data_IF_218780571847
#
_entry.id   IF_218780571847
#
_cell.length_a   1.000
_cell.length_b   1.000
_cell.length_c   1.000
_cell.angle_alpha   90.00
_cell.angle_beta   90.00
_cell.angle_gamma   90.00
#
_symmetry.space_group_name_H-M   'P 1'
#
loop_
_entity.id
_entity.type
_entity.pdbx_description
1 polymer ?
#
# COMPACT_ATOMS: atom_id res chain seq x y z
N UNK A 1 -29.06 49.11 -74.78
CA UNK A 1 -29.50 50.30 -74.27
C UNK A 1 -30.13 49.72 -73.23
N UNK A 2 -30.17 49.62 -71.94
CA UNK A 2 -30.72 49.79 -70.34
C UNK A 2 -32.29 48.67 -70.20
N UNK A 3 -32.38 47.30 -69.84
CA UNK A 3 -33.84 46.65 -69.29
C UNK A 3 -33.66 46.00 -68.41
N UNK A 4 -33.09 45.99 -67.40
CA UNK A 4 -33.15 44.91 -66.25
C UNK A 4 -34.73 44.45 -65.97
N UNK A 5 -35.14 43.33 -65.51
CA UNK A 5 -35.92 42.91 -64.08
C UNK A 5 -35.44 41.55 -63.63
N UNK A 6 -35.48 41.47 -62.71
CA UNK A 6 -34.71 40.66 -61.64
C UNK A 6 -36.13 40.33 -60.96
N UNK A 7 -35.65 38.60 -60.43
CA UNK A 7 -36.17 37.89 -59.07
C UNK A 7 -36.58 36.68 -59.30
N UNK A 8 -36.46 35.36 -58.60
CA UNK A 8 -34.82 35.05 -57.41
C UNK A 8 -35.13 33.50 -57.55
N UNK A 9 -32.98 33.19 -57.64
CA UNK A 9 -32.65 31.75 -57.35
C UNK A 9 -33.30 31.30 -55.93
N UNK A 10 -34.12 30.29 -55.16
CA UNK A 10 -33.95 29.87 -54.15
C UNK A 10 -34.82 28.95 -53.69
N UNK A 11 -34.83 27.97 -54.52
CA UNK A 11 -35.87 26.30 -53.75
C UNK A 11 -34.88 25.62 -54.38
N UNK A 12 -33.67 24.90 -54.27
CA UNK A 12 -32.92 23.49 -54.76
C UNK A 12 -32.32 22.90 -53.91
N UNK A 13 -32.01 23.93 -52.56
CA UNK A 13 -30.86 23.58 -51.58
C UNK A 13 -31.37 22.80 -50.19
N UNK A 14 -32.53 22.93 -49.92
CA UNK A 14 -33.47 22.68 -48.79
C UNK A 14 -33.63 21.09 -49.13
N UNK A 15 -33.48 20.18 -49.42
CA UNK A 15 -34.13 18.73 -50.02
C UNK A 15 -33.08 18.13 -50.22
N UNK A 16 -31.95 18.27 -50.40
CA UNK A 16 -30.74 17.64 -49.89
C UNK A 16 -30.15 17.65 -48.50
N UNK A 17 -30.27 18.62 -47.92
CA UNK A 17 -29.88 18.27 -46.14
C UNK A 17 -30.28 17.63 -45.27
N UNK A 18 -31.97 17.81 -45.68
CA UNK A 18 -33.11 16.70 -44.88
C UNK A 18 -32.72 15.60 -44.76
N UNK A 19 -32.07 15.09 -45.86
CA UNK A 19 -32.30 13.70 -46.09
C UNK A 19 -30.46 13.02 -45.05
N UNK A 20 -29.45 13.52 -45.24
CA UNK A 20 -28.54 13.35 -44.48
C UNK A 20 -28.74 13.30 -42.92
N UNK A 21 -29.17 14.60 -42.16
CA UNK A 21 -29.25 14.47 -41.03
C UNK A 21 -30.31 13.36 -40.71
N UNK A 22 -31.44 13.19 -42.00
CA UNK A 22 -32.22 12.14 -40.64
C UNK A 22 -31.18 10.23 -40.93
N UNK A 23 -30.70 10.21 -42.06
CA UNK A 23 -29.94 8.99 -41.73
C UNK A 23 -28.79 8.38 -40.87
N UNK A 24 -28.33 9.87 -40.31
CA UNK A 24 -27.16 10.05 -39.20
C UNK A 24 -28.05 10.13 -38.08
N UNK A 25 -29.29 10.57 -37.34
CA UNK A 25 -29.65 10.23 -36.65
C UNK A 25 -30.45 8.73 -36.26
N UNK A 26 -30.40 8.11 -37.49
CA UNK A 26 -30.58 6.95 -37.36
C UNK A 26 -29.95 5.74 -36.84
N UNK A 27 -28.91 6.27 -37.46
CA UNK A 27 -27.26 5.68 -37.33
C UNK A 27 -27.14 5.69 -35.45
N UNK A 28 -27.37 7.20 -35.11
CA UNK A 28 -27.33 7.06 -33.16
C UNK A 28 -28.42 6.85 -32.76
N UNK A 29 -29.15 6.72 -33.03
CA UNK A 29 -30.38 5.27 -32.54
C UNK A 29 -30.08 4.18 -31.98
N UNK A 30 -29.61 3.92 -33.34
CA UNK A 30 -29.46 2.17 -33.51
C UNK A 30 -27.88 2.48 -32.84
N UNK A 31 -26.75 3.08 -32.87
CA UNK A 31 -25.64 2.92 -31.81
C UNK A 31 -26.02 2.90 -30.66
N UNK A 32 -27.11 4.12 -30.10
CA UNK A 32 -27.23 4.53 -28.56
C UNK A 32 -27.99 3.19 -27.58
N UNK A 33 -29.10 2.50 -28.65
CA UNK A 33 -29.81 1.03 -28.12
C UNK A 33 -28.80 -0.21 -27.79
N UNK A 34 -27.74 -0.35 -29.03
CA UNK A 34 -26.69 -1.51 -29.02
C UNK A 34 -25.88 -1.14 -28.07
N UNK A 35 -25.56 -0.28 -27.32
CA UNK A 35 -24.50 0.22 -26.35
C UNK A 35 -25.40 -0.11 -24.61
N UNK A 36 -26.89 -0.18 -24.54
CA UNK A 36 -27.77 -0.34 -23.42
C UNK A 36 -27.81 -1.84 -22.83
N UNK A 37 -27.87 -2.53 -23.78
CA UNK A 37 -27.86 -4.23 -23.27
C UNK A 37 -26.50 -5.60 -23.29
N UNK A 38 -26.66 -5.93 -22.16
CA UNK A 38 -25.20 -6.39 -21.65
C UNK A 38 -23.79 -6.62 -21.19
N UNK A 39 -23.94 -6.20 -19.72
CA UNK A 39 -22.77 -7.05 -19.13
C UNK A 39 -22.43 -5.84 -17.63
N UNK A 40 -23.78 -5.82 -16.87
CA UNK A 40 -24.08 -5.51 -15.44
C UNK A 40 -24.25 -6.18 -14.52
N UNK A 41 -24.69 -7.51 -14.68
CA UNK A 41 -24.93 -8.41 -13.53
C UNK A 41 -24.28 -9.54 -13.30
N UNK A 42 -23.73 -10.18 -14.30
CA UNK A 42 -23.26 -11.34 -13.65
C UNK A 42 -21.85 -11.48 -12.62
N UNK A 43 -21.25 -10.07 -13.15
CA UNK A 43 -20.23 -9.51 -12.24
C UNK A 43 -20.42 -9.35 -10.55
N UNK A 44 -21.39 -8.39 -10.27
CA UNK A 44 -21.95 -7.81 -9.27
C UNK A 44 -22.27 -9.16 -8.22
N UNK A 45 -23.16 -9.97 -8.81
CA UNK A 45 -23.37 -11.52 -7.85
C UNK A 45 -22.50 -12.60 -7.95
N UNK A 46 -21.63 -12.53 -8.68
CA UNK A 46 -20.17 -13.13 -8.06
C UNK A 46 -19.04 -12.51 -7.50
N UNK A 47 -18.93 -11.15 -7.41
CA UNK A 47 -18.23 -10.33 -6.57
C UNK A 47 -18.44 -11.15 -4.69
N UNK A 48 -20.25 -10.76 -4.73
CA UNK A 48 -21.09 -10.61 -3.72
C UNK A 48 -20.81 -11.89 -2.62
N UNK A 49 -20.43 -12.85 -3.49
CA UNK A 49 -20.54 -14.43 -3.20
C UNK A 49 -18.66 -15.10 -2.62
N UNK A 50 -18.07 -14.30 -3.40
CA UNK A 50 -16.90 -14.31 -2.95
C UNK A 50 -16.26 -13.26 -1.99
N UNK A 51 -17.15 -12.57 -1.38
CA UNK A 51 -16.93 -11.46 -0.20
C UNK A 51 -17.76 -12.43 1.19
N UNK A 52 -18.83 -12.91 0.72
CA UNK A 52 -19.15 -14.24 1.73
C UNK A 52 -18.18 -14.87 2.01
N UNK A 53 -17.80 -15.56 1.00
CA UNK A 53 -16.48 -16.71 1.54
C UNK A 53 -16.00 -16.29 1.98
N UNK A 54 -15.05 -14.96 1.60
CA UNK A 54 -13.93 -14.30 2.43
C UNK A 54 -14.45 -13.77 4.02
N UNK A 55 -15.79 -13.76 4.60
CA UNK A 55 -16.09 -13.26 6.00
C UNK A 55 -15.96 -14.71 6.53
N UNK A 56 -16.02 -15.79 5.85
CA UNK A 56 -16.43 -17.05 6.54
C UNK A 56 -15.14 -17.37 6.59
N UNK A 57 -14.41 -17.68 5.81
CA UNK A 57 -12.51 -17.75 6.14
C UNK A 57 -11.95 -16.95 6.64
N UNK A 58 -12.38 -15.72 7.37
CA UNK A 58 -11.92 -14.41 8.42
C UNK A 58 -12.36 -15.54 9.65
N UNK A 59 -13.27 -15.74 9.70
CA UNK A 59 -14.02 -16.39 10.71
C UNK A 59 -13.53 -17.32 11.35
N UNK A 60 -12.90 -18.51 10.65
CA UNK A 60 -12.39 -19.77 10.38
C UNK A 60 -10.80 -19.59 10.86
N UNK A 61 -9.85 -18.83 10.48
CA UNK A 61 -8.91 -18.43 10.60
C UNK A 61 -8.74 -17.74 12.35
N UNK A 62 -9.53 -17.29 12.44
CA UNK A 62 -9.49 -16.32 13.99
C UNK A 62 -9.80 -17.93 14.85
N UNK A 63 -10.56 -18.64 14.57
CA UNK A 63 -10.89 -19.80 15.43
C UNK A 63 -9.24 -20.92 15.25
N UNK A 64 -8.64 -20.95 14.25
CA UNK A 64 -7.63 -22.08 13.89
C UNK A 64 -6.85 -21.48 14.56
N UNK A 65 -5.87 -20.23 14.97
CA UNK A 65 -5.47 -19.45 15.63
C UNK A 65 -5.59 -19.80 17.02
N UNK A 66 -6.32 -19.73 17.70
CA UNK A 66 -7.34 -19.99 18.56
C UNK A 66 -6.90 -21.49 19.38
N UNK A 67 -7.65 -22.29 18.63
CA UNK A 67 -6.75 -23.57 18.30
C UNK A 67 -5.32 -23.85 18.67
N UNK A 68 -4.65 -23.34 17.76
CA UNK A 68 -2.91 -23.32 17.73
C UNK A 68 -2.02 -22.69 18.91
N UNK A 69 -2.92 -21.51 19.50
CA UNK A 69 -2.21 -20.99 20.78
C UNK A 69 -2.63 -22.30 21.84
N UNK A 70 -3.05 -23.24 21.63
CA UNK A 70 -3.62 -24.27 23.14
C UNK A 70 -2.59 -25.26 22.61
N UNK A 71 -1.84 -25.68 21.24
CA UNK A 71 -1.48 -27.21 21.23
C UNK A 71 0.34 -26.67 20.97
N UNK A 72 1.21 -27.66 21.68
CA UNK A 72 2.79 -27.04 21.31
C UNK A 72 2.74 -28.17 20.98
N UNK A 73 3.59 -28.30 19.64
CA UNK A 73 4.66 -28.43 18.55
C UNK A 73 4.68 -30.45 18.85
N UNK A 74 4.57 -31.01 17.42
CA UNK A 74 5.56 -32.43 17.38
C UNK A 74 6.51 -32.00 16.20
N UNK A 75 7.06 -32.23 16.22
CA UNK A 75 8.40 -31.85 14.96
C UNK A 75 8.90 -32.85 14.17
N UNK A 76 9.15 -33.08 13.41
CA UNK A 76 9.72 -33.95 12.12
C UNK A 76 10.75 -33.47 11.31
N UNK A 77 11.83 -34.82 11.88
CA UNK A 77 13.50 -34.30 10.82
C UNK A 77 13.63 -35.06 9.90
N UNK A 78 14.12 -34.03 9.18
CA UNK A 78 15.06 -34.62 7.83
C UNK A 78 16.50 -33.57 7.72
N UNK A 79 17.19 -34.17 8.06
CA UNK A 79 18.54 -33.41 7.78
C UNK A 79 19.07 -34.66 6.62
N UNK A 80 19.09 -34.05 5.13
CA UNK A 80 20.30 -34.40 4.20
C UNK A 80 19.75 -33.89 2.87
N UNK A 81 20.19 -32.74 2.06
CA UNK A 81 20.21 -32.03 0.70
C UNK A 81 20.65 -30.60 0.59
N UNK A 82 21.65 -30.26 1.78
CA UNK A 82 22.12 -29.19 1.93
C UNK A 82 22.68 -28.26 0.54
N UNK A 83 22.44 -28.76 -0.87
CA UNK A 83 22.69 -27.78 -2.11
C UNK A 83 21.63 -27.80 -2.87
N UNK A 84 21.05 -28.90 -2.50
CA UNK A 84 19.46 -28.38 -3.57
C UNK A 84 18.38 -28.27 -2.77
N UNK A 85 18.70 -27.62 -1.36
CA UNK A 85 17.95 -27.16 0.05
C UNK A 85 17.44 -25.40 -0.64
N UNK A 86 19.00 -24.62 -0.65
CA UNK A 86 18.84 -23.21 -0.88
C UNK A 86 18.49 -22.96 -2.27
N UNK A 87 18.97 -23.58 -3.08
CA UNK A 87 18.00 -23.71 -4.86
C UNK A 87 17.06 -23.82 -4.63
N UNK A 88 16.29 -24.40 -4.14
CA UNK A 88 14.63 -24.90 -3.96
C UNK A 88 14.21 -23.70 -3.21
N UNK A 89 14.58 -23.06 -1.91
CA UNK A 89 14.44 -22.07 -0.65
C UNK A 89 14.62 -21.11 -1.67
N UNK A 90 15.20 -20.27 -2.66
CA UNK A 90 15.25 -19.33 -3.41
C UNK A 90 13.56 -19.38 -4.77
N UNK A 91 13.98 -20.91 -5.23
CA UNK A 91 12.57 -20.66 -6.15
C UNK A 91 11.45 -20.92 -5.10
N UNK A 92 11.51 -21.13 -3.89
CA UNK A 92 10.29 -21.54 -3.04
C UNK A 92 9.64 -19.85 -2.87
N UNK A 93 10.76 -18.54 -2.41
CA UNK A 93 10.58 -17.59 -1.85
C UNK A 93 10.00 -16.73 -3.14
N UNK A 94 10.89 -16.99 -4.05
CA UNK A 94 10.26 -16.33 -5.81
C UNK A 94 8.93 -16.70 -6.03
N UNK A 95 8.15 -18.14 -5.88
CA UNK A 95 7.13 -18.28 -5.89
C UNK A 95 5.66 -17.69 -5.05
N UNK A 96 6.44 -17.39 -3.46
CA UNK A 96 5.56 -16.91 -2.79
C UNK A 96 5.47 -15.27 -3.13
N UNK A 97 6.73 -14.81 -3.32
CA UNK A 97 6.57 -13.60 -3.88
C UNK A 97 5.71 -13.53 -5.47
N UNK A 98 5.54 -14.12 -6.06
CA UNK A 98 4.97 -13.93 -7.61
C UNK A 98 3.36 -13.96 -7.45
N UNK A 99 3.12 -15.48 -6.16
CA UNK A 99 1.41 -15.64 -5.37
C UNK A 99 0.99 -14.12 -5.00
N UNK A 100 2.13 -13.36 -3.86
CA UNK A 100 1.61 -12.00 -3.69
C UNK A 100 1.46 -10.82 -4.43
N UNK A 101 2.49 -10.71 -5.49
CA UNK A 101 2.30 -9.81 -5.88
C UNK A 101 0.81 -9.85 -6.94
N UNK A 102 0.58 -11.08 -7.72
CA UNK A 102 -0.50 -11.61 -8.85
C UNK A 102 -2.03 -10.96 -7.82
N UNK A 103 -1.56 -11.51 -6.44
CA UNK A 103 -2.43 -11.15 -5.81
C UNK A 103 -2.91 -9.75 -5.30
N UNK A 104 -1.77 -9.12 -5.48
CA UNK A 104 -1.99 -7.41 -4.97
C UNK A 104 -2.12 -6.76 -6.28
N UNK A 105 -2.23 -7.13 -7.43
CA UNK A 105 -3.06 -6.51 -8.77
C UNK A 105 -4.64 -6.70 -8.32
N UNK A 106 -5.23 -7.37 -7.37
CA UNK A 106 -6.62 -7.08 -7.01
C UNK A 106 -7.07 -6.28 -6.39
N UNK A 107 -5.40 -5.66 -5.09
CA UNK A 107 -6.57 -4.53 -4.10
C UNK A 107 -5.80 -2.98 -4.85
N UNK A 108 -6.68 -2.19 -4.78
CA UNK A 108 -6.42 -0.68 -5.07
C UNK A 108 -4.88 -0.12 -4.32
N UNK A 109 -4.05 -0.03 -4.81
CA UNK A 109 -3.22 0.87 -3.84
C UNK A 109 -2.40 2.59 -4.42
N UNK A 110 -1.78 2.83 -4.07
CA UNK A 110 -1.38 4.19 -4.91
C UNK A 110 0.31 4.00 -4.12
N UNK A 111 1.38 4.65 -4.82
CA UNK A 111 2.70 4.70 -4.67
C UNK A 111 3.15 6.23 -3.81
N UNK A 112 2.44 6.53 -3.02
CA UNK A 112 2.35 7.99 -2.62
C UNK A 112 3.00 8.30 -1.23
N UNK A 113 3.37 7.14 -0.50
CA UNK A 113 4.44 7.18 0.70
C UNK A 113 5.95 7.18 0.47
N UNK A 114 5.99 6.77 -0.45
CA UNK A 114 7.88 6.96 -0.99
C UNK A 114 8.32 6.22 -0.72
N UNK A 115 9.52 6.64 0.26
CA UNK A 115 9.90 5.05 1.31
C UNK A 115 8.92 4.57 2.60
N UNK A 116 8.29 5.12 3.02
CA UNK A 116 7.48 4.42 3.86
C UNK A 116 6.71 2.91 3.73
N UNK A 117 7.21 2.29 4.04
CA UNK A 117 6.59 0.96 3.77
C UNK A 117 5.10 0.76 4.41
N UNK A 118 4.61 1.54 4.44
CA UNK A 118 2.87 1.43 4.87
C UNK A 118 1.84 0.96 3.49
N UNK A 119 0.88 -0.22 4.26
CA UNK A 119 0.00 -0.51 2.98
C UNK A 119 -0.61 0.75 2.18
N UNK A 120 -0.37 0.80 0.96
CA UNK A 120 -0.68 2.10 0.52
C UNK A 120 -2.10 1.93 -0.21
N UNK A 121 -2.84 1.15 0.28
CA UNK A 121 -4.12 0.77 -0.17
C UNK A 121 -5.17 1.83 -0.24
N UNK A 122 -6.52 2.00 -0.93
CA UNK A 122 -7.28 2.97 -0.78
C UNK A 122 -8.97 3.23 0.26
N UNK A 123 -9.12 2.06 0.48
CA UNK A 123 -10.12 1.40 1.19
C UNK A 123 -10.28 0.57 1.86
N UNK A 124 -11.46 0.34 3.07
CA UNK A 124 -10.87 -0.98 4.06
C UNK A 124 -11.35 -2.27 3.24
N UNK A 125 -11.61 -2.33 2.38
CA UNK A 125 -12.08 -3.75 1.66
C UNK A 125 -10.88 -4.10 0.54
N UNK A 126 -10.19 -2.92 0.72
CA UNK A 126 -8.59 -3.21 -0.39
C UNK A 126 -7.80 -3.31 0.79
N UNK A 127 -8.03 -2.93 2.22
CA UNK A 127 -6.68 -3.12 3.61
C UNK A 127 -7.51 -4.35 3.81
N UNK A 128 -8.41 -5.38 3.92
CA UNK A 128 -9.04 -6.12 4.53
C UNK A 128 -8.13 -7.47 3.33
N UNK A 129 -8.09 -7.00 2.55
CA UNK A 129 -7.99 -8.07 0.71
C UNK A 129 -6.11 -7.65 1.20
N UNK A 130 -5.90 -6.92 1.20
CA UNK A 130 -4.38 -7.13 1.67
C UNK A 130 -3.48 -7.66 2.54
N UNK A 131 -4.16 -7.71 3.41
CA UNK A 131 -4.12 -8.16 4.82
C UNK A 131 -4.58 -9.80 5.15
N UNK A 132 -5.07 -10.39 4.00
CA UNK A 132 -5.28 -11.80 3.74
C UNK A 132 -4.23 -12.22 2.80
N UNK A 133 -3.64 -11.34 1.76
CA UNK A 133 -2.89 -11.86 1.07
C UNK A 133 -1.82 -11.68 1.41
N UNK A 134 -0.90 -10.97 2.24
CA UNK A 134 0.52 -10.60 3.30
C UNK A 134 0.27 -11.82 4.60
N UNK A 135 -0.67 -12.45 4.71
CA UNK A 135 -1.07 -13.55 5.58
C UNK A 135 -0.71 -14.82 4.82
N UNK A 136 -1.45 -14.98 3.53
CA UNK A 136 -1.23 -16.17 2.98
C UNK A 136 0.17 -15.85 2.17
N UNK A 137 0.92 -14.89 1.76
CA UNK A 137 2.39 -14.67 1.65
C UNK A 137 3.23 -15.40 2.98
N UNK A 138 2.78 -14.91 4.53
CA UNK A 138 3.45 -14.85 5.38
C UNK A 138 4.00 -16.78 5.62
N UNK A 139 2.75 -17.46 5.42
CA UNK A 139 2.63 -18.94 5.41
C UNK A 139 3.46 -19.33 4.54
N UNK A 140 2.93 -18.84 3.37
CA UNK A 140 3.97 -19.44 2.07
C UNK A 140 5.78 -19.52 2.73
N UNK A 141 6.05 -17.96 3.21
CA UNK A 141 7.60 -17.74 2.97
C UNK A 141 7.70 -18.89 4.69
N UNK A 142 7.03 -18.86 5.44
CA UNK A 142 7.40 -19.73 6.48
C UNK A 142 7.60 -21.82 6.58
N UNK A 143 6.74 -22.10 5.08
CA UNK A 143 6.77 -23.48 4.91
C UNK A 143 7.66 -23.26 3.62
N UNK A 144 8.34 -22.28 3.46
CA UNK A 144 9.90 -22.47 2.64
C UNK A 144 11.06 -22.30 3.87
N UNK A 145 10.54 -22.47 5.62
CA UNK A 145 12.08 -21.93 6.11
C UNK A 145 12.60 -20.43 6.72
N UNK A 146 11.35 -19.44 5.93
CA UNK A 146 12.53 -18.11 6.19
C UNK A 146 11.57 -17.62 7.47
N UNK A 147 12.37 -16.65 8.41
CA UNK A 147 11.54 -15.73 8.91
C UNK A 147 11.84 -14.88 8.76
N UNK A 148 10.82 -13.95 9.00
CA UNK A 148 10.13 -12.55 9.14
C UNK A 148 10.67 -11.63 9.45
N UNK A 149 11.57 -11.00 9.65
CA UNK A 149 12.18 -9.98 10.73
C UNK A 149 10.94 -8.50 11.28
N UNK A 150 10.16 -8.06 10.15
CA UNK A 150 9.46 -7.04 10.43
C UNK A 150 8.02 -7.20 9.84
N UNK A 151 7.25 -7.78 10.61
CA UNK A 151 6.08 -8.43 9.53
C UNK A 151 5.10 -6.72 9.61
N UNK A 152 4.97 -6.53 8.39
CA UNK A 152 3.57 -4.86 8.14
C UNK A 152 2.25 -5.79 8.52
N UNK A 153 1.84 -6.72 8.74
CA UNK A 153 0.72 -7.36 9.25
C UNK A 153 0.71 -7.11 10.52
N UNK A 154 1.61 -7.62 11.22
CA UNK A 154 1.39 -7.51 12.73
C UNK A 154 1.13 -6.74 13.15
N UNK A 155 1.72 -5.33 12.90
CA UNK A 155 1.68 -3.83 12.95
C UNK A 155 0.20 -3.59 12.11
N UNK A 156 0.45 -3.59 11.57
CA UNK A 156 -1.07 -2.92 10.72
C UNK A 156 -2.25 -4.01 10.81
N UNK A 157 -2.22 -4.85 9.86
CA UNK A 157 -3.40 -5.63 10.01
C UNK A 157 -3.70 -6.45 11.46
N UNK A 158 -3.48 -6.60 12.41
CA UNK A 158 -3.62 -7.30 13.46
C UNK A 158 -3.70 -5.69 14.60
N UNK A 159 -2.46 -5.31 14.79
CA UNK A 159 -2.92 -4.38 16.31
C UNK A 159 -3.20 -3.13 16.05
N UNK A 160 -3.32 -2.61 14.29
CA UNK A 160 -3.55 -1.26 14.13
C UNK A 160 -4.41 -1.49 13.36
N UNK A 161 -5.41 -1.96 12.77
CA UNK A 161 -6.32 -1.98 11.59
C UNK A 161 -7.65 -0.87 12.05
N UNK A 162 -8.24 -1.21 12.81
CA UNK A 162 -9.03 0.16 13.05
C UNK A 162 -8.86 0.94 12.88
N UNK A 163 -7.54 1.52 13.27
CA UNK A 163 -7.11 2.80 13.42
C UNK A 163 -6.62 3.14 11.74
N UNK A 164 -5.88 2.47 10.89
CA UNK A 164 -5.70 2.11 9.75
C UNK A 164 -7.07 2.69 8.94
N UNK A 165 -7.96 1.81 9.02
CA UNK A 165 -9.12 2.22 9.03
C UNK A 165 -9.48 3.84 8.91
N UNK A 166 -9.50 4.15 9.59
CA UNK A 166 -10.04 5.59 10.13
C UNK A 166 -9.40 6.95 9.48
N UNK A 167 -7.71 6.62 9.15
CA UNK A 167 -6.74 6.92 8.43
C UNK A 167 -7.08 7.34 6.66
N UNK A 168 -7.60 5.75 6.19
CA UNK A 168 -8.15 5.56 4.58
C UNK A 168 -8.17 6.51 4.16
N UNK A 169 -9.77 7.31 4.20
CA UNK A 169 -10.11 8.54 3.49
C UNK A 169 -9.10 9.68 3.66
N UNK A 170 -8.49 10.35 4.49
CA UNK A 170 -7.33 11.21 4.56
C UNK A 170 -6.21 10.24 3.20
N UNK A 171 -5.51 9.36 3.32
CA UNK A 171 -4.81 8.93 2.45
C UNK A 171 -4.99 9.30 0.73
N UNK A 172 -5.94 8.50 0.42
CA UNK A 172 -6.79 8.36 -0.52
C UNK A 172 -7.00 9.83 -1.22
N UNK A 173 -7.69 10.52 -0.49
CA UNK A 173 -7.62 12.21 -0.76
C UNK A 173 -6.37 13.24 -1.01
N UNK A 174 -5.73 12.59 -0.42
CA UNK A 174 -3.88 13.04 -0.84
C UNK A 174 -3.40 12.68 -1.59
N UNK A 175 -3.70 11.40 -1.95
CA UNK A 175 -2.69 10.69 -2.84
C UNK A 175 -1.96 11.20 -3.36
N UNK A 176 -2.83 11.80 -4.49
CA UNK A 176 -2.54 12.47 -6.10
C UNK A 176 -1.95 13.71 -5.54
N UNK A 177 -2.10 14.07 -4.75
CA UNK A 177 -0.59 15.20 -3.88
C UNK A 177 0.49 14.97 -3.66
N UNK A 178 0.59 14.11 -2.59
CA UNK A 178 1.34 13.15 -2.39
C UNK A 178 2.65 12.60 -3.12
N UNK A 179 1.79 11.84 -4.41
CA UNK A 179 2.62 11.48 -5.52
C UNK A 179 3.09 12.87 -6.32
N UNK A 180 2.50 13.38 -6.48
CA UNK A 180 3.20 14.93 -7.16
C UNK A 180 4.85 15.72 -6.27
N UNK A 181 3.91 15.89 -4.92
CA UNK A 181 4.86 17.06 -4.24
C UNK A 181 6.08 16.14 -3.42
N UNK A 182 5.57 14.64 -3.00
CA UNK A 182 6.44 13.78 -2.48
C UNK A 182 6.95 12.58 -2.96
N UNK A 183 7.75 12.16 -2.01
CA UNK A 183 8.19 10.97 -2.74
C UNK A 183 9.70 10.86 -3.63
N UNK A 184 9.72 10.10 -4.83
CA UNK A 184 10.97 9.94 -5.69
C UNK A 184 10.66 11.53 -6.21
N UNK A 185 10.51 12.32 -6.13
CA UNK A 185 10.21 13.67 -7.04
C UNK A 185 10.95 15.03 -6.06
N UNK A 186 11.30 14.16 -3.96
CA UNK A 186 11.68 15.21 -3.78
C UNK A 186 12.59 14.36 -3.05
N UNK A 187 12.65 13.19 -2.57
CA UNK A 187 12.78 12.73 -1.53
C UNK A 187 14.25 11.65 -1.87
N UNK A 188 13.93 10.88 -3.08
CA UNK A 188 14.34 10.01 -4.24
C UNK A 188 15.79 10.65 -4.82
N UNK A 189 16.36 9.59 -5.87
CA UNK A 189 16.11 8.16 -5.69
C UNK A 189 15.82 7.55 -5.19
N UNK A 190 15.16 6.59 -4.77
CA UNK A 190 15.12 5.17 -3.52
C UNK A 190 15.94 4.01 -4.26
N UNK A 191 17.23 3.27 -3.19
CA UNK A 191 17.87 2.37 -3.68
C UNK A 191 17.10 0.96 -3.16
N UNK A 192 17.47 -0.15 -3.29
CA UNK A 192 17.07 -1.20 -2.41
C UNK A 192 17.66 -1.16 -0.82
N UNK A 193 17.05 -2.02 0.15
CA UNK A 193 17.29 -1.62 1.67
C UNK A 193 19.17 -2.77 1.30
N UNK A 194 19.84 -1.62 1.88
CA UNK A 194 21.43 -2.78 1.98
C UNK A 194 21.53 -2.35 3.49
N UNK A 195 21.78 -3.71 4.04
CA UNK A 195 21.34 -4.47 5.43
C UNK A 195 22.58 -4.03 5.74
N UNK A 196 23.38 -2.66 5.66
CA UNK A 196 24.31 -2.29 6.57
C UNK A 196 23.62 -0.97 7.67
N UNK A 197 25.06 -0.33 8.48
CA UNK A 197 24.70 0.77 9.01
C UNK A 197 24.41 2.03 8.15
N UNK A 198 25.30 1.86 7.06
CA UNK A 198 25.35 3.26 6.05
C UNK A 198 24.11 2.80 5.20
N UNK A 199 23.44 1.71 4.94
CA UNK A 199 21.59 1.43 4.41
C UNK A 199 21.09 1.72 5.13
N UNK A 200 21.11 1.56 5.89
CA UNK A 200 20.14 2.00 7.24
C UNK A 200 20.01 3.80 7.21
N UNK A 201 21.20 4.26 7.65
CA UNK A 201 21.12 5.71 7.67
C UNK A 201 20.71 6.53 6.25
N UNK A 202 21.10 5.87 5.24
CA UNK A 202 20.10 6.22 4.05
C UNK A 202 19.27 6.19 4.17
N UNK A 203 18.43 4.96 4.03
CA UNK A 203 17.01 4.57 4.14
C UNK A 203 16.00 5.44 5.13
N UNK A 204 16.87 6.15 6.62
CA UNK A 204 16.37 6.87 7.52
C UNK A 204 16.20 8.22 7.01
N UNK A 205 17.21 8.55 6.58
CA UNK A 205 16.95 10.18 5.30
C UNK A 205 15.75 9.86 4.58
N UNK A 206 15.80 9.12 3.51
CA UNK A 206 14.69 9.22 2.74
C UNK A 206 13.00 9.43 3.66
N UNK A 207 12.88 8.32 4.81
CA UNK A 207 11.84 8.12 5.78
C UNK A 207 11.94 10.06 6.14
N UNK A 208 12.32 10.36 6.58
CA UNK A 208 12.29 11.91 8.01
C UNK A 208 12.10 12.58 6.36
N UNK A 209 12.80 12.78 4.85
CA UNK A 209 11.90 13.50 3.93
C UNK A 209 10.89 13.63 4.01
N UNK A 210 10.50 12.16 3.71
CA UNK A 210 9.12 11.48 3.29
C UNK A 210 8.24 11.56 4.45
N UNK A 211 8.09 11.32 5.68
CA UNK A 211 7.38 11.76 6.39
C UNK A 211 6.99 13.36 6.79
N UNK A 212 8.35 14.29 6.61
CA UNK A 212 7.63 15.69 6.48
C UNK A 212 7.49 16.39 5.85
N UNK A 213 7.51 15.72 4.16
CA UNK A 213 6.59 16.02 3.19
C UNK A 213 4.77 15.99 3.84
N UNK A 214 5.19 14.30 3.92
CA UNK A 214 3.71 13.67 3.82
C UNK A 214 3.01 14.04 5.05
N UNK A 215 3.17 14.68 5.61
CA UNK A 215 2.57 15.40 7.16
C UNK A 215 2.42 16.51 6.76
N UNK A 216 2.90 17.55 6.09
CA UNK A 216 2.43 18.87 5.73
C UNK A 216 1.41 18.75 4.84
N UNK A 217 1.47 17.45 3.14
CA UNK A 217 0.15 17.59 2.60
C UNK A 217 -0.58 17.08 3.69
N UNK A 218 -0.86 16.02 4.30
CA UNK A 218 -2.25 15.67 4.85
C UNK A 218 -2.92 16.33 5.87
N UNK A 219 -1.99 16.98 6.62
CA UNK A 219 -2.68 18.35 7.02
C UNK A 219 -3.24 19.70 6.66
N UNK A 220 -2.41 19.32 5.72
CA UNK A 220 -3.61 20.52 4.38
C UNK A 220 -4.61 20.36 4.20
N UNK A 221 -4.24 19.18 3.68
CA UNK A 221 -5.87 18.59 3.08
C UNK A 221 -6.89 17.28 3.61
N UNK A 222 -6.21 16.60 4.61
CA UNK A 222 -7.60 16.04 5.48
C UNK A 222 -7.77 17.33 6.89
N UNK A 223 -6.82 18.59 7.26
CA UNK A 223 -7.68 19.23 8.05
C UNK A 223 -6.39 18.97 9.22
N UNK A 224 -5.99 19.42 10.58
CA UNK A 224 -4.89 20.15 11.39
C UNK A 224 -5.67 18.46 12.43
N UNK A 225 -6.56 17.92 13.23
CA UNK A 225 -6.99 16.75 13.93
C UNK A 225 -6.26 15.77 12.50
N UNK A 226 -7.38 15.59 11.57
CA UNK A 226 -7.26 14.06 10.79
C UNK A 226 -6.24 13.81 9.97
N UNK A 227 -5.51 15.09 9.33
CA UNK A 227 -4.13 15.60 8.74
C UNK A 227 -2.64 14.55 10.14
N UNK A 228 -3.08 15.22 11.08
CA UNK A 228 -1.94 15.05 12.42
C UNK A 228 -1.96 13.49 12.34
N UNK A 229 -3.28 13.10 12.92
CA UNK A 229 -3.71 11.44 12.94
C UNK A 229 -3.04 10.81 11.92
N UNK A 230 -2.84 10.87 11.10
CA UNK A 230 -3.02 10.27 9.51
C UNK A 230 -1.72 10.27 9.65
N UNK A 231 -0.58 11.43 10.02
CA UNK A 231 0.87 11.79 9.87
C UNK A 231 1.48 10.80 10.55
N UNK A 232 0.85 10.99 11.87
CA UNK A 232 0.82 10.22 13.18
C UNK A 232 1.43 8.66 13.38
N UNK A 233 0.23 8.13 12.63
CA UNK A 233 0.15 6.81 12.06
C UNK A 233 1.27 6.03 11.23
N UNK A 234 1.67 7.04 10.12
CA UNK A 234 2.83 6.87 9.34
C UNK A 234 4.25 6.64 10.40
N UNK A 235 4.22 8.13 11.48
CA UNK A 235 5.32 8.12 11.93
C UNK A 235 5.35 7.11 12.89
N UNK A 236 4.72 6.30 13.88
CA UNK A 236 4.70 5.40 14.64
C UNK A 236 4.96 4.42 13.53
N UNK A 237 4.46 3.50 12.49
CA UNK A 237 4.87 2.75 12.11
C UNK A 237 6.32 2.68 11.52
N UNK A 238 6.62 4.29 10.81
CA UNK A 238 8.34 3.92 10.32
C UNK A 238 9.29 3.70 11.55
N UNK A 239 8.98 4.32 13.02
CA UNK A 239 10.18 4.23 14.36
C UNK A 239 9.93 2.73 14.34
N UNK A 240 8.51 1.95 15.21
CA UNK A 240 8.51 0.34 14.54
C UNK A 240 9.31 -0.40 13.85
N UNK A 241 9.48 0.16 12.59
CA UNK A 241 10.01 -0.67 11.69
C UNK A 241 11.71 -0.68 11.77
N UNK A 242 12.30 0.44 12.07
CA UNK A 242 13.48 1.38 12.69
C UNK A 242 13.84 0.70 13.28
N UNK A 243 13.22 0.59 14.26
CA UNK A 243 13.21 -0.23 15.78
C UNK A 243 13.86 -1.47 16.17
N UNK A 244 13.01 -2.32 14.72
CA UNK A 244 13.56 -3.67 14.47
C UNK A 244 14.61 -3.82 13.61
N UNK A 245 15.08 -2.99 12.82
CA UNK A 245 16.36 -3.02 12.21
C UNK A 245 17.69 -2.82 12.86
N UNK A 246 17.17 -2.11 14.10
CA UNK A 246 18.06 -1.61 15.02
C UNK A 246 18.72 -3.02 15.60
N UNK A 247 17.53 -3.06 16.48
CA UNK A 247 17.59 -4.61 17.50
C UNK A 247 18.10 -5.80 16.46
N UNK A 248 17.75 -5.91 15.26
CA UNK A 248 18.97 -7.19 14.80
C UNK A 248 20.05 -7.04 14.29
N UNK A 249 20.48 -5.58 14.20
CA UNK A 249 21.73 -5.27 13.56
C UNK A 249 22.72 -5.08 15.34
N UNK A 250 21.65 -4.38 15.89
CA UNK A 250 22.55 -5.17 17.43
C UNK A 250 22.92 -6.07 17.74
N UNK A 251 22.03 -7.47 17.34
CA UNK A 251 21.84 -8.65 17.90
C UNK A 251 23.02 -8.70 17.14
N UNK A 252 23.21 -8.56 15.63
CA UNK A 252 24.70 -8.99 14.77
C UNK A 252 25.91 -8.91 14.98
N UNK A 253 25.75 -7.59 15.63
CA UNK A 253 27.13 -6.99 16.15
C UNK A 253 27.69 -6.78 17.68
N UNK A 254 26.42 -8.06 18.35
CA UNK A 254 27.00 -7.67 19.83
C UNK A 254 27.08 -6.59 20.54
N UNK A 255 26.47 -5.29 20.07
CA UNK A 255 26.47 -3.99 20.17
C UNK A 255 25.13 -3.63 20.89
N UNK A 256 25.05 -2.49 21.85
CA UNK A 256 23.86 -1.96 22.37
C UNK A 256 23.44 -1.11 21.16
N UNK A 257 21.94 -1.08 21.29
CA UNK A 257 21.34 -0.17 20.57
C UNK A 257 22.08 1.43 19.97
N UNK A 258 22.14 1.90 21.30
CA UNK A 258 22.37 3.42 21.45
C UNK A 258 24.24 3.91 20.48
N UNK A 259 25.07 2.50 20.79
CA UNK A 259 25.97 2.29 19.73
C UNK A 259 26.45 2.57 18.06
N UNK A 260 25.03 1.83 18.26
CA UNK A 260 25.12 1.77 16.21
C UNK A 260 23.99 2.32 15.54
N UNK A 261 22.97 2.37 16.14
CA UNK A 261 21.94 3.70 15.53
C UNK A 261 22.48 4.90 15.17
N UNK A 262 22.10 4.93 13.61
CA UNK A 262 22.74 5.85 12.61
C UNK A 262 22.30 7.49 13.40
N UNK A 263 22.67 8.59 13.39
CA UNK A 263 22.22 9.83 13.72
C UNK A 263 20.67 10.15 12.75
N UNK A 264 20.82 9.94 11.73
CA UNK A 264 19.16 9.83 10.77
C UNK A 264 18.43 9.35 11.54
N UNK A 265 18.56 7.87 11.47
CA UNK A 265 17.69 7.38 12.49
C UNK A 265 17.42 7.50 13.83
N UNK A 266 18.30 8.29 14.71
CA UNK A 266 17.39 8.81 15.96
C UNK A 266 16.99 9.60 15.74
N UNK A 267 16.78 10.44 14.50
CA UNK A 267 15.76 11.84 13.98
C UNK A 267 14.92 11.41 14.18
N UNK A 268 14.24 9.93 13.55
CA UNK A 268 12.69 9.58 13.64
C UNK A 268 12.27 9.51 15.17
N UNK A 269 12.57 9.50 16.12
CA UNK A 269 12.32 9.67 17.43
C UNK A 269 12.11 10.77 18.01
N UNK A 270 12.68 12.12 17.49
CA UNK A 270 12.32 13.32 18.09
C UNK A 270 10.95 13.78 17.17
N UNK A 271 10.56 15.21 18.20
CA UNK A 271 9.31 15.75 17.88
C UNK A 271 9.46 16.38 16.52
N UNK A 272 10.18 17.01 16.10
CA UNK A 272 10.24 17.85 14.64
C UNK A 272 11.59 17.51 13.85
N UNK A 273 11.70 15.94 14.16
CA UNK A 273 12.75 15.20 13.19
C UNK A 273 14.41 16.15 13.37
N UNK A 274 14.55 17.45 14.14
CA UNK A 274 15.53 17.98 14.83
C UNK A 274 16.16 17.51 15.10
N UNK A 275 17.78 17.28 14.90
CA UNK A 275 18.99 17.09 15.66
C UNK A 275 19.56 17.46 16.78
N UNK A 276 18.80 18.41 16.34
CA UNK A 276 19.62 20.07 17.70
C UNK A 276 19.53 19.25 19.34
N UNK A 277 18.41 18.54 19.76
CA UNK A 277 18.06 18.01 21.00
C UNK A 277 17.66 16.61 20.80
N UNK A 278 18.07 15.85 19.91
CA UNK A 278 17.96 14.24 19.45
C UNK A 278 19.09 13.31 20.26
N UNK A 279 19.42 12.90 21.25
CA UNK A 279 19.72 11.99 22.17
C UNK A 279 19.38 10.88 21.59
N UNK A 280 20.36 9.70 21.40
CA UNK A 280 20.63 8.31 21.02
C UNK A 280 19.43 7.64 22.43
N UNK A 281 19.61 8.02 23.46
CA UNK A 281 18.86 7.67 24.54
C UNK A 281 17.45 7.35 25.05
N UNK A 282 16.88 8.43 24.03
CA UNK A 282 15.24 8.39 23.96
C UNK A 282 14.73 7.15 23.55
N UNK A 283 15.91 6.58 22.15
CA UNK A 283 15.64 5.48 21.48
C UNK A 283 14.98 4.04 22.60
N UNK A 284 15.73 3.87 23.58
CA UNK A 284 15.02 2.81 24.80
C UNK A 284 14.14 2.62 25.73
N UNK A 285 12.83 3.82 25.71
CA UNK A 285 11.92 4.13 26.19
C UNK A 285 10.77 3.91 25.44
N UNK A 286 10.72 3.57 24.60
CA UNK A 286 9.18 3.79 23.86
C UNK A 286 9.15 2.13 23.45
N UNK A 287 9.83 0.83 23.96
CA UNK A 287 9.62 -0.57 23.66
C UNK A 287 9.53 -0.60 25.04
N UNK A 288 9.42 -0.25 26.24
CA UNK A 288 8.63 -0.86 27.30
C UNK A 288 7.36 -0.31 28.14
N UNK A 289 6.82 0.96 27.23
CA UNK A 289 5.59 1.35 27.66
C UNK A 289 4.11 0.81 26.69
N UNK A 290 4.16 -0.39 27.27
CA UNK A 290 2.81 -1.15 26.74
C UNK A 290 2.56 -2.21 26.92
N UNK A 291 1.95 -2.98 27.57
CA UNK A 291 0.90 -3.53 28.60
C UNK A 291 0.99 -5.15 28.19
N UNK A 292 0.98 -6.09 29.01
CA UNK A 292 0.11 -7.42 29.00
C UNK A 292 -1.02 -6.83 29.09
#
# INVERSE_FOLDING_TARGET
MIGLVNLPDRQFSRYFLLSKAAIFLVIFIVFANLTSSSSSDYGRWKRERAFDLLKIETDLETAEEIERTGVSERSLPSRMLRRDDALNDERCQKRCNERLRSGLDMVKAHSAFGSVGVPSVLDQLDLQMFCRLDSAHDKCLRDCGYEIQFNMRDYVCRERYSEMVVNLPCYEQSAALLKRHCGASLCGPYSELEISLLGFAQRCRHLLCDLDCTQKVLVRQCGSASGTRAAKFLIDYSRAQVSTWMKDMAKNMNKPIPQIMPASCSRLYCDRFDAQNCTASVVVLQSSQGRI
#
